data_IF_188530533227
#
_entry.id   IF_188530533227
#
_cell.length_a   1.000
_cell.length_b   1.000
_cell.length_c   1.000
_cell.angle_alpha   90.00
_cell.angle_beta   90.00
_cell.angle_gamma   90.00
#
_symmetry.space_group_name_H-M   'P 1'
#
loop_
_entity.id
_entity.type
_entity.pdbx_description
1 polymer ?
#
# COMPACT_ATOMS: atom_id res chain seq x y z
N UNK A 1 -14.82 -11.83 7.62
CA UNK A 1 -14.60 -11.56 7.31
C UNK A 1 -15.51 -10.48 7.52
N UNK A 2 -15.65 -9.39 7.91
CA UNK A 2 -16.68 -8.33 8.27
C UNK A 2 -17.63 -7.66 7.23
N UNK A 3 -16.97 -7.40 6.32
CA UNK A 3 -17.76 -6.49 5.39
C UNK A 3 -17.06 -6.12 4.21
N UNK A 4 -17.91 -5.44 3.30
CA UNK A 4 -16.89 -4.97 2.17
C UNK A 4 -17.30 -3.28 2.34
N UNK A 5 -16.13 -2.23 1.97
CA UNK A 5 -16.29 -0.95 1.58
C UNK A 5 -16.07 -0.63 0.76
N UNK A 6 -16.54 0.29 -0.03
CA UNK A 6 -15.86 0.99 -0.78
C UNK A 6 -15.47 2.20 -1.08
N UNK A 7 -14.37 2.88 -1.16
CA UNK A 7 -13.84 3.75 -1.11
C UNK A 7 -13.19 4.47 -2.37
N UNK A 8 -12.87 5.79 -2.85
CA UNK A 8 -12.65 6.68 -4.06
C UNK A 8 -11.28 6.90 -4.14
N UNK A 9 -10.55 6.41 -3.22
CA UNK A 9 -9.31 6.80 -2.63
C UNK A 9 -8.25 5.81 -2.16
N UNK A 10 -7.34 5.73 -2.19
CA UNK A 10 -6.65 4.42 -1.86
C UNK A 10 -6.02 4.63 -0.44
N UNK A 11 -6.55 4.17 0.24
CA UNK A 11 -6.44 4.39 1.69
C UNK A 11 -5.66 3.27 2.47
N UNK A 12 -4.57 3.31 2.95
CA UNK A 12 -3.73 2.20 3.62
C UNK A 12 -4.41 1.06 4.24
N UNK A 13 -4.57 0.25 4.17
CA UNK A 13 -4.68 -1.73 4.94
C UNK A 13 -3.80 -1.56 5.77
N UNK A 14 -4.46 -3.35 5.98
CA UNK A 14 -4.31 -3.75 7.32
C UNK A 14 -2.90 -3.84 7.52
N UNK A 15 -1.55 -4.23 6.02
CA UNK A 15 0.04 -4.48 5.85
C UNK A 15 0.16 -3.03 5.66
N UNK A 16 -0.01 -2.54 5.07
CA UNK A 16 0.43 -0.70 4.97
C UNK A 16 0.68 0.05 6.37
N UNK A 17 -0.39 0.22 6.50
CA UNK A 17 -0.28 0.74 8.51
C UNK A 17 0.56 0.06 8.91
N UNK A 18 1.18 -1.02 8.87
CA UNK A 18 1.95 -1.79 9.13
C UNK A 18 3.32 -1.60 8.79
N UNK A 19 3.55 -0.67 7.86
CA UNK A 19 5.04 -0.64 6.84
C UNK A 19 5.48 -1.36 6.09
N UNK A 20 4.18 -2.22 5.19
CA UNK A 20 4.43 -2.94 4.26
C UNK A 20 4.49 -1.95 3.22
N UNK A 21 4.93 -1.85 1.70
CA UNK A 21 5.42 -1.60 0.58
C UNK A 21 3.82 -1.41 -0.07
N UNK A 22 2.96 -0.74 -0.42
CA UNK A 22 1.66 -0.22 -0.69
C UNK A 22 1.16 -1.93 -2.55
N UNK A 23 2.17 -1.69 -3.19
CA UNK A 23 2.17 -2.75 -4.09
C UNK A 23 2.77 -3.95 -3.97
N UNK A 24 3.99 -3.78 -2.78
CA UNK A 24 4.62 -5.21 -2.70
C UNK A 24 5.28 -5.60 -3.99
N UNK A 25 5.65 -5.05 -4.62
CA UNK A 25 6.13 -6.06 -5.72
C UNK A 25 7.64 -6.86 -5.56
N UNK A 26 7.34 -8.17 -5.88
CA UNK A 26 8.80 -9.40 -5.32
C UNK A 26 9.73 -9.29 -6.13
N UNK A 27 9.54 -8.44 -7.75
CA UNK A 27 10.77 -8.21 -8.58
C UNK A 27 11.47 -7.35 -8.39
N UNK A 28 10.98 -6.62 -7.95
CA UNK A 28 11.13 -4.87 -7.30
C UNK A 28 12.07 -5.08 -5.61
N UNK A 29 12.02 -6.29 -5.14
CA UNK A 29 11.88 -6.43 -3.52
C UNK A 29 11.85 -5.51 -2.74
N UNK A 30 10.22 -4.60 -3.03
CA UNK A 30 9.69 -3.81 -2.01
C UNK A 30 8.73 -4.37 -1.03
N UNK A 31 9.10 -4.34 0.09
CA UNK A 31 8.59 -4.84 0.81
C UNK A 31 8.24 -3.87 1.91
N UNK A 32 8.52 -3.19 2.20
CA UNK A 32 8.41 -2.06 3.32
C UNK A 32 8.41 -0.75 2.89
N UNK A 33 6.99 0.03 3.59
CA UNK A 33 6.79 1.14 3.09
C UNK A 33 8.05 2.62 3.18
N UNK A 34 8.54 2.09 4.13
CA UNK A 34 9.78 3.10 3.68
C UNK A 34 10.93 3.06 2.66
N UNK A 35 10.80 2.14 1.67
CA UNK A 35 11.15 2.16 0.68
C UNK A 35 10.48 2.99 -0.89
N UNK A 36 9.25 3.12 -0.41
CA UNK A 36 8.59 3.85 -1.17
C UNK A 36 8.61 5.28 -1.79
N UNK A 37 8.65 5.61 -3.11
CA UNK A 37 9.25 7.33 -3.41
C UNK A 37 7.43 8.01 -3.16
N UNK A 38 8.02 8.92 -3.10
CA UNK A 38 7.23 10.25 -3.24
C UNK A 38 6.16 10.28 -4.44
N UNK A 39 5.92 9.69 -5.51
CA UNK A 39 5.42 8.85 -6.57
C UNK A 39 4.34 7.98 -5.63
N UNK A 40 5.07 7.21 -5.98
CA UNK A 40 4.08 6.17 -5.43
C UNK A 40 3.17 6.22 -4.36
N UNK A 41 2.73 7.23 -3.56
CA UNK A 41 1.78 7.98 -2.95
C UNK A 41 0.87 8.26 -4.09
N UNK A 42 0.98 9.09 -5.09
CA UNK A 42 -0.09 10.21 -5.60
C UNK A 42 -0.60 9.17 -6.12
N UNK A 43 0.01 8.19 -6.83
CA UNK A 43 -0.80 6.79 -7.66
C UNK A 43 -1.93 6.08 -6.91
N UNK A 44 -3.26 6.87 -7.71
CA UNK A 44 -4.53 6.08 -7.24
C UNK A 44 -4.73 4.84 -7.42
#
# INVERSE_FOLDING_TARGET
LRGLEFTDRNERGFWEVRGYHTHADPWREERYSYEESKEAETEP
#
